data_IF_423486705505
#
_entry.id   IF_423486705505
#
_cell.length_a   1.000
_cell.length_b   1.000
_cell.length_c   1.000
_cell.angle_alpha   90.00
_cell.angle_beta   90.00
_cell.angle_gamma   90.00
#
_symmetry.space_group_name_H-M   'P 1'
#
loop_
_entity.id
_entity.type
_entity.pdbx_description
1 polymer ?
#
# COMPACT_ATOMS: atom_id res chain seq x y z
N UNK A 1 -7.85 54.94 -80.09
CA UNK A 1 -7.98 53.77 -80.95
C UNK A 1 -7.28 52.88 -80.39
N UNK A 2 -7.29 51.86 -80.24
CA UNK A 2 -8.45 51.24 -80.44
C UNK A 2 -9.09 50.40 -78.97
N UNK A 3 -10.02 49.49 -78.88
CA UNK A 3 -10.23 47.94 -78.16
C UNK A 3 -10.25 46.98 -78.14
N UNK A 4 -9.97 45.95 -77.25
CA UNK A 4 -10.62 44.67 -77.40
C UNK A 4 -10.57 44.30 -75.69
N UNK A 5 -11.76 44.48 -74.86
CA UNK A 5 -13.16 43.34 -75.37
C UNK A 5 -12.57 41.45 -75.05
N UNK A 6 -13.36 41.43 -73.69
CA UNK A 6 -13.99 39.71 -73.78
C UNK A 6 -14.10 39.76 -72.27
N UNK A 7 -15.18 39.66 -72.04
CA UNK A 7 -16.64 38.67 -71.15
C UNK A 7 -15.78 37.49 -70.61
N UNK A 8 -16.63 36.65 -69.96
CA UNK A 8 -17.28 36.70 -68.59
C UNK A 8 -17.29 35.77 -67.29
N UNK A 9 -18.11 35.18 -66.67
CA UNK A 9 -18.44 33.81 -66.02
C UNK A 9 -18.42 34.49 -63.94
N UNK A 10 -20.21 34.60 -63.28
CA UNK A 10 -20.58 34.03 -62.62
C UNK A 10 -19.60 33.12 -61.70
N UNK A 11 -20.20 33.17 -60.40
CA UNK A 11 -21.62 32.63 -60.36
C UNK A 11 -21.18 32.48 -58.68
N UNK A 12 -22.95 32.59 -58.05
CA UNK A 12 -23.16 32.00 -56.69
C UNK A 12 -23.30 32.66 -55.31
N UNK A 13 -23.93 33.21 -55.13
CA UNK A 13 -24.86 33.28 -53.63
C UNK A 13 -23.95 32.29 -53.28
N UNK A 14 -23.90 32.99 -51.27
CA UNK A 14 -23.58 32.61 -50.52
C UNK A 14 -24.78 32.68 -49.35
N UNK A 15 -25.35 31.54 -49.37
CA UNK A 15 -26.28 31.75 -48.25
C UNK A 15 -25.64 31.01 -46.86
N UNK A 16 -25.48 32.04 -45.49
CA UNK A 16 -24.83 31.49 -44.33
C UNK A 16 -25.83 30.61 -43.54
N UNK A 17 -25.36 29.65 -43.57
CA UNK A 17 -25.97 28.28 -42.56
C UNK A 17 -25.96 29.07 -40.84
N UNK A 18 -26.45 28.59 -40.03
CA UNK A 18 -26.51 29.36 -38.90
C UNK A 18 -25.43 28.15 -38.09
N UNK A 19 -24.61 28.69 -36.91
CA UNK A 19 -23.98 27.59 -36.22
C UNK A 19 -24.77 26.65 -35.24
N UNK A 20 -23.98 25.33 -35.54
CA UNK A 20 -24.18 24.42 -34.79
C UNK A 20 -24.39 24.36 -33.11
N UNK A 21 -25.75 24.26 -32.47
CA UNK A 21 -25.59 24.54 -31.09
C UNK A 21 -25.05 23.62 -30.57
N UNK A 22 -23.61 23.11 -29.62
CA UNK A 22 -23.59 22.04 -28.99
C UNK A 22 -24.24 22.00 -27.73
N UNK A 23 -24.73 20.99 -27.16
CA UNK A 23 -25.18 21.23 -26.16
C UNK A 23 -24.38 21.05 -24.99
N UNK A 24 -25.32 21.86 -23.98
CA UNK A 24 -24.54 22.03 -22.79
C UNK A 24 -24.49 21.00 -21.70
N UNK A 25 -23.72 19.91 -21.56
CA UNK A 25 -23.13 19.39 -21.04
C UNK A 25 -23.09 19.78 -19.35
N UNK A 26 -24.39 19.14 -18.75
CA UNK A 26 -24.84 19.44 -17.39
C UNK A 26 -23.84 18.60 -16.79
N UNK A 27 -22.73 19.31 -16.18
CA UNK A 27 -22.12 18.82 -15.38
C UNK A 27 -23.13 18.73 -14.09
N UNK A 28 -23.69 17.55 -13.88
CA UNK A 28 -23.92 17.39 -12.41
C UNK A 28 -22.59 16.96 -11.54
N UNK A 29 -22.89 18.13 -10.12
CA UNK A 29 -21.74 17.99 -9.26
C UNK A 29 -21.80 16.75 -8.62
N UNK A 30 -20.87 15.95 -9.00
CA UNK A 30 -20.45 14.36 -8.44
C UNK A 30 -20.30 14.53 -6.85
N UNK A 31 -20.87 14.00 -5.84
CA UNK A 31 -20.48 14.56 -4.66
C UNK A 31 -18.76 13.78 -4.68
N UNK A 32 -18.09 14.40 -4.54
CA UNK A 32 -16.90 13.61 -4.03
C UNK A 32 -17.26 12.59 -3.28
N UNK A 33 -16.51 11.30 -3.84
CA UNK A 33 -16.36 10.37 -3.55
C UNK A 33 -16.62 9.86 -1.85
N UNK A 34 -17.29 9.67 -1.07
CA UNK A 34 -16.45 9.23 -0.07
C UNK A 34 -15.29 7.95 0.27
N UNK A 35 -14.49 8.32 0.95
CA UNK A 35 -12.58 7.82 1.02
C UNK A 35 -13.43 6.47 1.39
N UNK A 36 -12.99 5.57 0.36
CA UNK A 36 -12.90 4.01 0.15
C UNK A 36 -11.93 3.95 1.28
N UNK A 37 -12.77 3.20 2.36
CA UNK A 37 -11.37 3.18 3.60
C UNK A 37 -10.18 2.10 2.68
N UNK A 38 -8.76 2.60 2.23
CA UNK A 38 -8.03 2.25 1.67
C UNK A 38 -7.25 1.26 3.18
N UNK A 39 -6.92 0.07 2.48
CA UNK A 39 -6.37 -0.96 3.19
C UNK A 39 -5.08 -0.61 4.54
N UNK A 40 -4.48 0.71 3.72
CA UNK A 40 -3.68 1.57 4.43
C UNK A 40 -4.31 1.72 6.21
N UNK A 41 -5.67 2.34 6.38
CA UNK A 41 -6.74 2.69 7.43
C UNK A 41 -6.77 1.36 8.78
N UNK A 42 -6.86 0.55 8.19
CA UNK A 42 -6.64 -0.76 9.18
C UNK A 42 -5.50 -0.89 9.55
N UNK A 43 -4.60 -1.04 8.79
CA UNK A 43 -3.08 -1.61 9.44
C UNK A 43 -2.57 -1.09 10.06
N UNK A 44 -2.41 0.77 9.81
CA UNK A 44 -2.46 2.26 10.61
C UNK A 44 -3.38 1.96 12.11
N UNK A 45 -4.41 1.27 12.08
CA UNK A 45 -5.11 1.54 13.26
C UNK A 45 -4.72 0.38 14.38
N UNK A 46 -4.64 -0.73 13.71
CA UNK A 46 -4.04 -2.04 14.24
C UNK A 46 -2.26 -1.62 15.12
N UNK A 47 -1.65 -1.11 14.18
CA UNK A 47 -0.35 -0.20 14.51
C UNK A 47 -0.26 0.22 15.70
N UNK A 48 -1.36 0.97 15.87
CA UNK A 48 -1.75 2.57 16.61
C UNK A 48 -1.76 1.33 18.10
N UNK A 49 -2.99 0.48 17.65
CA UNK A 49 -3.52 -0.06 19.03
C UNK A 49 -2.14 -1.07 19.83
N UNK A 50 -1.22 -1.15 19.00
CA UNK A 50 -0.30 -2.06 19.17
C UNK A 50 1.00 -0.91 19.86
N UNK A 51 1.29 0.02 19.83
CA UNK A 51 2.12 0.78 19.84
C UNK A 51 1.27 1.60 21.22
N UNK A 52 0.15 1.43 21.91
CA UNK A 52 -0.57 2.00 22.96
C UNK A 52 -0.50 1.11 24.09
N UNK A 53 0.61 -0.16 23.57
CA UNK A 53 0.40 -1.05 24.74
C UNK A 53 1.31 -0.72 25.75
N UNK A 54 1.59 -0.65 27.05
CA UNK A 54 2.52 -0.81 27.94
C UNK A 54 3.73 -1.34 27.57
N UNK A 55 5.13 -1.24 27.31
CA UNK A 55 6.22 -2.16 27.05
C UNK A 55 6.50 -2.13 25.99
N UNK A 56 5.98 -1.76 24.87
CA UNK A 56 6.04 -2.48 23.47
C UNK A 56 7.54 -1.30 22.98
N UNK A 57 8.57 -1.65 22.76
CA UNK A 57 9.47 -0.51 22.07
C UNK A 57 9.14 -0.43 21.21
N UNK A 58 9.15 -1.24 20.18
CA UNK A 58 9.09 -1.09 18.65
C UNK A 58 8.10 -2.17 17.81
N UNK A 59 7.80 -1.94 16.49
CA UNK A 59 6.90 -2.69 15.98
C UNK A 59 7.86 -2.91 14.57
N UNK A 60 8.35 -3.81 13.77
CA UNK A 60 8.59 -4.19 12.61
C UNK A 60 7.71 -4.92 11.73
N UNK A 61 7.52 -4.82 10.70
CA UNK A 61 6.76 -5.99 9.42
C UNK A 61 8.03 -5.85 8.58
N UNK A 62 7.96 -7.01 8.52
CA UNK A 62 8.66 -8.12 7.50
C UNK A 62 8.65 -8.61 6.45
N UNK A 63 9.02 -8.13 4.50
CA UNK A 63 8.78 -9.26 3.63
C UNK A 63 8.91 -10.34 3.90
N UNK A 64 9.02 -11.57 3.04
CA UNK A 64 9.57 -12.99 2.83
C UNK A 64 10.99 -12.92 2.68
N UNK A 65 11.79 -12.36 2.57
CA UNK A 65 12.94 -11.96 2.10
C UNK A 65 13.51 -11.40 3.09
N UNK A 66 13.57 -11.20 4.20
CA UNK A 66 14.08 -10.31 5.37
C UNK A 66 14.31 -8.94 5.11
N UNK A 67 13.48 -8.28 4.73
CA UNK A 67 13.39 -6.56 4.32
C UNK A 67 12.50 -6.03 5.19
N UNK A 68 12.58 -4.95 5.61
CA UNK A 68 11.88 -4.13 6.55
C UNK A 68 10.88 -3.27 5.11
N UNK A 69 9.82 -3.73 5.56
CA UNK A 69 8.34 -2.74 4.59
C UNK A 69 8.03 -1.63 5.68
N UNK A 70 7.73 -1.84 7.06
CA UNK A 70 7.80 -0.49 7.96
C UNK A 70 7.96 -0.79 9.22
N UNK A 71 9.11 -0.19 9.90
CA UNK A 71 9.26 -0.23 11.46
C UNK A 71 9.01 0.99 12.34
N UNK A 72 9.08 1.05 13.39
CA UNK A 72 9.41 2.09 14.36
C UNK A 72 10.52 2.04 14.84
N UNK A 73 11.22 1.19 14.45
CA UNK A 73 12.74 1.09 15.31
C UNK A 73 13.94 1.69 14.30
N UNK A 74 15.32 2.15 14.74
CA UNK A 74 16.28 2.60 13.57
C UNK A 74 16.63 1.53 12.49
N UNK A 75 17.00 2.56 11.45
CA UNK A 75 17.03 1.76 10.29
C UNK A 75 17.93 0.39 10.36
N UNK A 76 19.55 0.82 11.37
CA UNK A 76 20.26 -0.22 11.71
C UNK A 76 19.72 -1.49 11.90
N UNK A 77 18.98 -1.24 13.50
CA UNK A 77 18.34 -2.60 13.97
C UNK A 77 17.49 -3.26 13.35
N UNK A 78 16.78 -2.03 12.51
CA UNK A 78 15.13 -3.12 12.00
C UNK A 78 15.92 -3.66 10.61
N UNK A 79 16.81 -3.67 9.96
CA UNK A 79 17.49 -4.56 9.09
C UNK A 79 17.97 -5.71 9.35
N UNK A 80 19.08 -5.78 10.99
CA UNK A 80 19.49 -7.24 11.61
C UNK A 80 18.86 -7.86 12.25
N UNK A 81 17.46 -7.11 12.88
CA UNK A 81 16.22 -7.61 13.57
C UNK A 81 15.52 -8.71 12.31
N UNK A 82 15.15 -8.04 11.40
CA UNK A 82 14.56 -8.92 10.00
C UNK A 82 15.23 -10.16 9.50
N UNK A 83 16.31 -9.61 9.01
CA UNK A 83 17.36 -10.61 8.51
C UNK A 83 17.01 -12.23 9.57
N UNK A 84 17.51 -11.89 10.94
CA UNK A 84 17.73 -13.24 11.90
C UNK A 84 16.26 -13.45 12.12
N UNK A 85 15.16 -12.76 12.41
CA UNK A 85 13.84 -13.10 12.66
C UNK A 85 13.20 -13.95 11.18
N UNK A 86 13.22 -13.52 10.43
CA UNK A 86 13.31 -14.38 9.11
C UNK A 86 13.67 -15.84 8.71
N UNK A 87 15.03 -16.07 9.30
CA UNK A 87 15.67 -17.08 9.02
C UNK A 87 15.04 -18.00 10.16
N UNK A 88 14.89 -17.23 11.42
CA UNK A 88 14.42 -18.14 12.66
C UNK A 88 13.08 -18.96 12.60
N UNK A 89 11.94 -17.80 12.28
CA UNK A 89 10.65 -18.20 11.84
C UNK A 89 10.15 -19.25 10.83
N UNK A 90 11.60 -19.00 9.60
CA UNK A 90 11.07 -20.18 8.65
C UNK A 90 11.47 -21.45 9.10
N UNK A 91 12.57 -21.64 9.69
CA UNK A 91 13.30 -22.89 10.56
C UNK A 91 11.94 -23.48 11.37
N UNK A 92 11.68 -22.40 12.27
CA UNK A 92 10.63 -23.04 13.29
C UNK A 92 9.53 -23.54 12.61
N UNK A 93 9.39 -23.22 11.40
CA UNK A 93 7.82 -23.46 10.53
C UNK A 93 8.13 -24.69 9.74
N UNK A 94 9.42 -25.29 9.44
CA UNK A 94 9.66 -26.36 8.70
C UNK A 94 9.88 -27.02 9.48
N UNK A 95 10.45 -26.65 11.33
CA UNK A 95 10.15 -28.07 12.22
C UNK A 95 8.88 -28.58 12.72
N UNK A 96 7.93 -27.31 12.87
CA UNK A 96 6.78 -27.33 13.26
C UNK A 96 6.04 -28.83 12.50
N UNK A 97 5.87 -28.51 10.86
CA UNK A 97 5.50 -29.15 9.64
C UNK A 97 6.39 -30.60 9.73
N UNK A 98 7.55 -30.74 10.21
CA UNK A 98 8.08 -31.71 10.25
C UNK A 98 7.40 -32.54 11.72
N UNK A 99 7.04 -32.61 12.53
CA UNK A 99 6.46 -32.63 13.57
C UNK A 99 4.81 -33.56 12.97
N UNK A 100 4.15 -32.41 12.77
CA UNK A 100 2.99 -32.62 12.07
C UNK A 100 2.12 -31.38 11.00
N UNK A 101 1.98 -32.31 10.07
CA UNK A 101 2.10 -31.61 8.99
C UNK A 101 0.89 -30.70 8.64
N UNK A 102 -0.18 -30.56 9.36
CA UNK A 102 -1.49 -30.44 9.55
C UNK A 102 -1.04 -29.00 10.68
N UNK A 103 -0.67 -29.16 11.44
CA UNK A 103 0.08 -27.68 12.04
C UNK A 103 0.91 -27.08 11.41
N UNK A 104 0.38 -25.50 11.92
CA UNK A 104 0.97 -24.16 11.27
C UNK A 104 1.57 -23.43 12.65
N UNK A 105 3.02 -22.76 12.38
CA UNK A 105 3.04 -21.74 13.28
C UNK A 105 1.85 -20.47 13.09
N UNK A 106 1.50 -20.34 14.24
CA UNK A 106 0.69 -19.08 14.35
C UNK A 106 1.43 -18.28 15.17
N UNK A 107 2.22 -18.15 16.21
CA UNK A 107 3.67 -16.77 16.43
C UNK A 107 4.78 -17.54 17.38
N UNK A 108 5.25 -17.01 17.40
CA UNK A 108 6.93 -17.44 18.22
C UNK A 108 7.38 -16.02 19.00
N UNK A 109 7.30 -16.54 20.29
CA UNK A 109 7.66 -15.84 21.41
C UNK A 109 9.13 -16.41 21.91
N UNK A 110 9.68 -15.53 22.07
CA UNK A 110 11.48 -15.29 22.12
C UNK A 110 11.52 -14.34 23.40
N UNK A 111 11.84 -14.69 24.97
CA UNK A 111 12.47 -14.30 25.57
C UNK A 111 13.34 -14.33 26.05
N UNK A 112 14.26 -13.03 26.42
CA UNK A 112 15.59 -13.06 27.01
C UNK A 112 15.21 -12.35 28.22
N UNK A 113 16.86 -11.39 28.94
CA UNK A 113 16.71 -11.02 30.08
C UNK A 113 16.04 -9.52 30.18
N UNK A 114 15.67 -8.90 29.41
CA UNK A 114 15.59 -7.49 29.27
C UNK A 114 14.04 -7.48 28.45
N UNK A 115 14.43 -8.24 27.43
CA UNK A 115 12.98 -8.05 26.22
C UNK A 115 12.21 -8.97 25.78
N UNK A 116 11.29 -8.99 25.15
CA UNK A 116 10.36 -10.28 24.63
C UNK A 116 10.14 -9.78 23.15
N UNK A 117 10.30 -10.84 22.55
CA UNK A 117 10.28 -10.09 20.59
C UNK A 117 8.89 -11.60 20.61
N UNK A 118 7.85 -10.92 20.07
CA UNK A 118 6.79 -11.54 19.79
C UNK A 118 6.76 -11.74 18.13
N UNK A 119 6.64 -13.03 17.22
CA UNK A 119 6.98 -12.94 15.52
C UNK A 119 5.34 -13.66 15.30
N UNK A 120 4.81 -13.12 14.56
CA UNK A 120 3.61 -13.84 14.02
C UNK A 120 3.31 -13.50 12.58
N UNK A 121 3.85 -14.78 12.02
CA UNK A 121 3.72 -14.84 10.26
C UNK A 121 2.44 -15.02 10.24
N UNK A 122 1.78 -14.27 9.19
CA UNK A 122 1.07 -14.00 8.26
C UNK A 122 1.20 -13.90 6.81
N UNK A 123 0.47 -14.37 6.02
CA UNK A 123 0.15 -14.41 4.70
C UNK A 123 1.53 -14.00 3.95
N UNK A 124 3.04 -14.57 4.56
CA UNK A 124 4.13 -14.34 3.86
C UNK A 124 4.84 -13.11 4.14
N UNK A 125 4.32 -12.37 5.37
CA UNK A 125 4.85 -11.01 6.00
C UNK A 125 5.20 -11.63 7.35
N UNK A 126 6.11 -11.20 8.47
CA UNK A 126 6.38 -11.24 9.49
C UNK A 126 5.84 -9.62 10.27
N UNK A 127 4.89 -9.89 11.28
CA UNK A 127 4.60 -8.87 12.06
C UNK A 127 5.52 -9.30 13.57
N UNK A 128 6.60 -8.54 13.55
CA UNK A 128 7.41 -8.60 14.92
C UNK A 128 7.03 -7.48 15.79
N UNK A 129 7.27 -7.82 16.84
CA UNK A 129 6.55 -6.50 18.48
C UNK A 129 8.19 -7.25 18.94
N UNK A 130 8.56 -5.85 19.27
CA UNK A 130 9.49 -5.82 20.59
C UNK A 130 9.32 -4.94 21.89
N UNK A 131 8.98 -5.85 22.87
CA UNK A 131 8.59 -5.08 24.10
C UNK A 131 9.85 -5.04 25.29
N UNK A 132 9.63 -4.49 26.19
CA UNK A 132 10.39 -4.10 27.48
C UNK A 132 9.66 -6.08 28.41
N UNK A 133 10.75 -6.42 28.90
CA UNK A 133 10.40 -7.61 29.60
C UNK A 133 9.98 -6.82 31.01
N UNK A 134 8.64 -6.54 31.28
CA UNK A 134 8.09 -6.32 32.85
C UNK A 134 8.09 -7.51 33.82
N UNK A 135 8.70 -7.40 34.26
CA UNK A 135 8.84 -8.35 35.64
C UNK A 135 7.56 -7.44 36.96
#
# INVERSE_FOLDING_TARGET
MPRVTSSPRHLATSSRLPPPRIPQLRMEAQAPPAPVPSATDETDEILRRIRGQKGVIGILIVDRYGIPLETTLCSYSSVEYAGYLQLLTRTAQSTVREIDPEDALTFLRLRTEKYEIIVSPDRGKLLVVLQELNE
#
